data_IF_045343493103
#
_entry.id   IF_045343493103
#
_cell.length_a   1.000
_cell.length_b   1.000
_cell.length_c   1.000
_cell.angle_alpha   90.00
_cell.angle_beta   90.00
_cell.angle_gamma   90.00
#
_symmetry.space_group_name_H-M   'P 1'
#
loop_
_entity.id
_entity.type
_entity.pdbx_description
1 polymer ?
#
# COMPACT_ATOMS: atom_id res chain seq x y z
N UNK A 1 1.09 18.40 16.34
CA UNK A 1 1.06 17.26 16.79
C UNK A 1 1.91 15.86 15.41
N UNK A 2 3.27 15.75 16.35
CA UNK A 2 4.28 15.75 15.47
C UNK A 2 3.68 13.90 14.66
N UNK A 3 4.19 13.52 13.42
CA UNK A 3 4.03 12.49 12.92
C UNK A 3 4.08 11.30 13.43
N UNK A 4 4.90 11.08 14.62
CA UNK A 4 4.82 9.92 15.26
C UNK A 4 3.84 9.38 16.04
N UNK A 5 2.85 10.08 16.51
CA UNK A 5 1.89 10.04 17.14
C UNK A 5 0.70 9.10 16.44
N UNK A 6 0.67 8.69 15.22
CA UNK A 6 -0.10 8.77 13.92
C UNK A 6 -0.15 6.98 14.06
N UNK A 7 1.24 6.99 13.62
CA UNK A 7 2.81 5.49 13.16
C UNK A 7 1.97 4.34 14.44
N UNK A 8 2.39 5.24 15.85
CA UNK A 8 1.97 4.80 17.44
C UNK A 8 -0.04 3.85 17.28
N UNK A 9 -0.31 4.37 16.43
CA UNK A 9 -1.75 4.30 16.47
C UNK A 9 -2.33 3.12 15.57
N UNK A 10 -1.75 3.07 15.00
CA UNK A 10 -1.71 1.82 13.43
C UNK A 10 -2.03 0.03 14.32
N UNK A 11 -3.00 -0.41 14.22
CA UNK A 11 -3.55 -1.47 14.25
C UNK A 11 -2.42 -2.68 14.07
N UNK A 12 -1.32 -2.22 13.03
CA UNK A 12 -0.23 -3.19 12.00
C UNK A 12 0.47 -3.28 13.65
N UNK A 13 0.77 -2.50 14.86
CA UNK A 13 1.74 -2.69 16.14
C UNK A 13 1.43 -4.00 16.49
N UNK A 14 0.30 -4.89 16.20
CA UNK A 14 0.06 -6.22 16.76
C UNK A 14 0.62 -7.25 16.10
N UNK A 15 0.87 -6.79 15.03
CA UNK A 15 1.32 -7.90 14.00
C UNK A 15 3.13 -7.77 13.49
N UNK A 16 3.52 -6.50 14.03
CA UNK A 16 5.13 -6.22 13.98
C UNK A 16 5.40 -7.01 15.42
N UNK A 17 6.61 -7.85 14.66
CA UNK A 17 7.74 -8.97 15.55
C UNK A 17 8.71 -8.02 15.89
N UNK A 18 9.19 -7.42 15.55
CA UNK A 18 9.76 -6.63 16.36
C UNK A 18 10.33 -4.64 15.13
N UNK A 19 10.68 -3.69 15.93
CA UNK A 19 11.39 -2.53 15.69
C UNK A 19 10.19 -1.66 14.33
N UNK A 20 8.80 -1.66 14.28
CA UNK A 20 7.61 -0.76 13.66
C UNK A 20 7.77 -1.04 11.99
N UNK A 21 8.36 -2.13 11.40
CA UNK A 21 7.94 -2.73 10.10
C UNK A 21 7.79 -4.31 10.39
N UNK A 22 6.33 -4.53 9.20
CA UNK A 22 6.43 -5.83 9.48
C UNK A 22 7.61 -6.72 8.45
N UNK A 23 8.12 -6.58 7.47
CA UNK A 23 9.24 -7.17 6.62
C UNK A 23 10.14 -5.60 6.59
N UNK A 24 11.45 -6.36 6.86
CA UNK A 24 12.63 -6.03 6.26
C UNK A 24 13.06 -5.79 4.95
N UNK A 25 14.23 -5.22 4.80
CA UNK A 25 14.24 -4.77 2.98
C UNK A 25 14.62 -6.27 2.45
N UNK A 26 14.06 -6.26 1.13
CA UNK A 26 14.39 -7.50 0.86
C UNK A 26 13.47 -8.69 0.92
N UNK A 27 12.86 -8.64 1.78
CA UNK A 27 12.00 -9.65 2.76
C UNK A 27 10.71 -9.87 1.40
N UNK A 28 9.37 -11.00 1.49
CA UNK A 28 8.52 -10.74 0.55
C UNK A 28 7.61 -12.22 1.88
N UNK A 29 6.47 -11.33 1.63
CA UNK A 29 5.39 -11.82 2.18
C UNK A 29 3.84 -12.40 1.40
N UNK A 30 3.08 -12.70 2.19
CA UNK A 30 1.57 -12.93 1.35
C UNK A 30 0.49 -12.59 2.40
N UNK A 31 -0.46 -12.51 1.98
CA UNK A 31 -1.75 -12.37 3.00
C UNK A 31 -3.06 -13.16 2.27
N UNK A 32 -3.38 -14.17 2.85
CA UNK A 32 -3.61 -15.36 2.73
C UNK A 32 -5.60 -14.62 3.61
N UNK A 33 -6.33 -15.49 2.56
CA UNK A 33 -7.58 -15.33 3.27
C UNK A 33 -8.68 -15.53 2.25
N UNK A 34 -9.87 -15.42 2.57
CA UNK A 34 -11.72 -15.96 1.74
C UNK A 34 -11.85 -14.55 1.25
N UNK A 35 -12.46 -14.49 -0.14
CA UNK A 35 -13.22 -13.43 -0.46
C UNK A 35 -14.01 -12.50 0.61
N UNK A 36 -13.66 -11.21 0.35
CA UNK A 36 -14.42 -10.70 1.48
C UNK A 36 -13.82 -10.15 2.92
N UNK A 37 -13.21 -11.18 3.55
CA UNK A 37 -11.90 -11.18 4.82
C UNK A 37 -11.53 -9.96 4.65
N UNK A 38 -11.46 -8.90 4.08
CA UNK A 38 -10.89 -7.49 4.18
C UNK A 38 -9.17 -7.98 3.81
N UNK A 39 -8.06 -8.81 2.98
CA UNK A 39 -7.10 -8.47 2.65
C UNK A 39 -6.71 -7.18 1.57
N UNK A 40 -7.57 -6.40 0.94
CA UNK A 40 -7.17 -5.09 0.14
C UNK A 40 -7.29 -4.01 1.56
N UNK A 41 -8.14 -3.95 2.58
CA UNK A 41 -8.12 -3.36 3.76
C UNK A 41 -6.90 -3.09 3.94
N UNK A 42 -6.33 -4.68 4.29
CA UNK A 42 -5.50 -4.94 5.02
C UNK A 42 -4.35 -4.01 4.92
N UNK A 43 -4.01 -4.35 3.25
CA UNK A 43 -2.82 -4.03 2.36
C UNK A 43 -3.40 -2.28 2.49
N UNK A 44 -4.12 -2.02 2.45
CA UNK A 44 -3.95 -0.31 2.50
C UNK A 44 -3.92 0.27 3.70
N UNK A 45 -4.01 -0.49 4.77
CA UNK A 45 -3.48 -0.20 6.31
C UNK A 45 -1.68 -0.52 6.12
N UNK A 46 -1.55 -1.02 5.74
CA UNK A 46 -0.01 -1.61 5.30
C UNK A 46 0.88 -0.19 4.57
N UNK A 47 -0.40 0.25 3.31
CA UNK A 47 0.57 1.31 2.38
C UNK A 47 0.61 2.76 2.86
N UNK A 48 -0.66 2.56 3.92
CA UNK A 48 -0.31 4.18 4.58
C UNK A 48 0.39 4.37 5.22
N UNK A 49 0.50 2.84 6.68
CA UNK A 49 1.59 3.03 7.15
C UNK A 49 3.18 3.56 6.71
N UNK A 50 3.55 2.93 5.63
CA UNK A 50 4.40 3.04 5.37
C UNK A 50 4.31 4.13 4.62
N UNK A 51 3.99 5.19 3.97
CA UNK A 51 3.43 6.56 3.13
C UNK A 51 3.65 7.29 4.63
N UNK A 52 2.77 7.23 5.29
CA UNK A 52 2.95 8.12 7.03
C UNK A 52 4.65 8.27 7.15
N UNK A 53 5.15 7.21 7.03
CA UNK A 53 6.76 7.62 7.31
C UNK A 53 7.61 7.75 5.99
N UNK A 54 7.22 8.42 5.41
CA UNK A 54 7.47 8.97 4.49
C UNK A 54 8.16 8.17 2.96
N UNK A 55 8.06 6.42 3.42
CA UNK A 55 8.40 5.70 2.37
C UNK A 55 7.43 5.46 0.95
N UNK A 56 8.49 5.42 -0.42
CA UNK A 56 7.94 5.34 -1.55
C UNK A 56 7.35 3.93 -1.72
N UNK A 57 6.14 3.80 -1.43
CA UNK A 57 5.16 2.95 -2.16
C UNK A 57 4.52 2.63 -3.61
N UNK A 58 4.59 1.55 -3.96
CA UNK A 58 4.41 1.11 -5.06
C UNK A 58 2.94 0.58 -4.87
N UNK A 59 1.28 0.33 -5.44
CA UNK A 59 0.43 -0.87 -4.99
C UNK A 59 0.44 -0.77 -6.40
N UNK A 60 0.50 -2.13 -6.73
CA UNK A 60 0.25 -3.25 -7.89
C UNK A 60 -0.72 -3.83 -7.61
N UNK A 61 -2.42 -3.18 -8.54
CA UNK A 61 -3.57 -3.77 -8.69
C UNK A 61 -3.94 -4.95 -9.86
N UNK A 62 -4.28 -6.00 -9.41
CA UNK A 62 -4.84 -6.88 -10.46
C UNK A 62 -5.89 -6.45 -10.52
N UNK A 63 -7.01 -6.56 -11.52
CA UNK A 63 -8.13 -6.68 -11.70
C UNK A 63 -9.17 -5.00 -11.22
N UNK A 64 -8.54 -4.67 -10.74
CA UNK A 64 -9.33 -2.61 -9.91
C UNK A 64 -8.55 -1.56 -10.89
N UNK A 65 -9.82 -1.04 -11.47
CA UNK A 65 -9.27 0.36 -12.25
C UNK A 65 -8.80 0.98 -10.73
N UNK A 66 -7.55 2.28 -11.59
CA UNK A 66 -7.20 3.23 -10.67
C UNK A 66 -8.00 3.83 -10.02
N UNK A 67 -9.14 4.15 -10.24
CA UNK A 67 -9.99 4.97 -9.50
C UNK A 67 -10.54 3.92 -8.55
N UNK A 68 -11.16 2.99 -8.51
CA UNK A 68 -11.22 2.10 -7.38
C UNK A 68 -10.36 2.17 -6.08
N UNK A 69 -8.87 2.21 -6.44
CA UNK A 69 -7.58 2.10 -5.55
C UNK A 69 -7.54 3.46 -4.72
N UNK A 70 -7.81 4.12 -5.85
CA UNK A 70 -7.82 6.10 -5.10
C UNK A 70 -9.10 6.38 -4.05
N UNK A 71 -10.06 5.64 -4.31
CA UNK A 71 -10.97 5.97 -3.26
C UNK A 71 -11.02 5.00 -1.95
N UNK A 72 -10.75 3.49 -2.15
CA UNK A 72 -10.11 2.46 -0.82
C UNK A 72 -9.32 3.97 -0.18
N UNK A 73 -7.93 4.42 -0.63
CA UNK A 73 -7.03 4.82 0.11
C UNK A 73 -7.67 6.24 1.11
N UNK A 74 -8.44 6.86 -0.05
CA UNK A 74 -9.22 8.17 0.63
C UNK A 74 -10.27 7.34 1.49
N UNK A 75 -10.78 6.24 1.69
CA UNK A 75 -11.76 5.97 2.30
C UNK A 75 -11.08 5.06 3.52
N UNK A 76 -10.36 4.59 3.74
CA UNK A 76 -9.76 3.97 4.66
C UNK A 76 -8.42 5.28 5.66
N UNK A 77 -8.25 5.87 4.72
CA UNK A 77 -7.56 7.46 5.32
C UNK A 77 -8.49 8.01 6.53
N UNK A 78 -9.61 8.27 6.04
CA UNK A 78 -10.98 9.07 6.44
C UNK A 78 -11.10 8.04 7.58
N UNK A 79 -11.69 6.87 7.67
CA UNK A 79 -12.18 5.93 8.75
C UNK A 79 -10.78 6.22 9.60
N UNK A 80 -9.65 6.45 9.48
CA UNK A 80 -8.84 6.40 10.63
C UNK A 80 -8.62 7.72 11.27
N UNK A 81 -8.88 9.11 10.51
CA UNK A 81 -8.82 10.17 10.92
C UNK A 81 -10.47 10.33 11.36
N UNK A 82 -11.32 9.41 11.39
CA UNK A 82 -12.48 10.00 12.30
C UNK A 82 -12.10 8.90 13.57
N UNK A 83 -11.97 7.75 13.56
CA UNK A 83 -11.44 6.94 14.55
C UNK A 83 -10.45 7.49 15.67
N UNK A 84 -9.82 8.15 14.97
CA UNK A 84 -8.43 8.80 16.10
C UNK A 84 -8.84 10.56 15.97
N UNK A 85 -10.05 10.77 15.46
CA UNK A 85 -10.16 11.74 16.16
C UNK A 85 -9.09 13.04 15.93
N UNK A 86 -8.96 13.00 14.13
CA UNK A 86 -7.39 13.38 13.52
C UNK A 86 -7.76 14.81 12.91
N UNK A 87 -7.83 16.05 13.53
CA UNK A 87 -8.25 17.36 12.42
C UNK A 87 -7.31 17.50 11.23
N UNK A 88 -6.61 16.63 10.88
CA UNK A 88 -5.60 16.97 10.05
C UNK A 88 -5.75 16.17 8.85
N UNK A 89 -6.78 15.74 8.64
CA UNK A 89 -6.59 14.39 7.47
C UNK A 89 -6.18 15.00 5.84
N UNK A 90 -6.25 16.31 5.58
CA UNK A 90 -6.16 17.08 4.35
C UNK A 90 -4.46 16.87 4.14
N UNK A 91 -3.63 17.02 5.48
CA UNK A 91 -2.26 17.30 5.38
C UNK A 91 -1.82 15.95 5.34
N UNK A 92 -2.46 15.32 6.33
CA UNK A 92 -1.82 13.75 6.06
C UNK A 92 -1.93 13.04 4.11
N UNK A 93 -3.25 13.33 3.62
CA UNK A 93 -3.40 13.39 2.16
C UNK A 93 -2.10 13.97 1.23
N UNK A 94 -1.77 15.28 1.74
CA UNK A 94 -1.01 15.96 0.88
C UNK A 94 0.59 15.57 1.22
N UNK A 95 1.32 14.53 2.56
CA UNK A 95 1.92 13.97 3.01
C UNK A 95 1.97 12.96 2.35
N UNK A 96 1.37 11.89 2.08
CA UNK A 96 1.03 10.29 1.22
C UNK A 96 1.02 10.61 -0.24
N UNK A 97 0.79 11.70 -1.18
CA UNK A 97 0.38 11.83 -2.29
C UNK A 97 2.20 11.67 -3.15
N UNK A 98 2.41 12.44 -2.92
CA UNK A 98 4.09 12.30 -3.51
C UNK A 98 4.82 10.78 -3.53
N UNK A 99 4.40 10.17 -2.44
CA UNK A 99 5.26 9.09 -2.29
C UNK A 99 4.51 7.69 -2.57
N UNK A 100 3.44 7.96 -3.34
CA UNK A 100 2.91 6.39 -3.75
C UNK A 100 2.63 6.83 -5.75
N UNK A 101 2.59 5.62 -5.96
CA UNK A 101 2.23 5.27 -7.12
C UNK A 101 1.41 3.99 -7.54
N UNK A 102 0.50 3.93 -7.90
CA UNK A 102 -0.79 3.02 -8.42
C UNK A 102 -0.45 2.43 -10.01
N UNK A 103 -0.01 0.95 -10.06
CA UNK A 103 -0.46 0.77 -11.46
C UNK A 103 -1.05 -0.57 -11.14
N UNK A 104 -1.82 -0.38 -12.29
CA UNK A 104 -3.17 -1.20 -11.94
C UNK A 104 -2.52 -2.56 -13.66
N UNK A 105 -2.86 -3.57 -13.72
CA UNK A 105 -2.92 -4.30 -14.59
C UNK A 105 -4.18 -5.41 -14.70
N UNK A 106 -4.65 -5.56 -16.12
CA UNK A 106 -5.14 -6.60 -16.30
C UNK A 106 -4.66 -7.94 -16.23
N UNK A 107 -5.77 -8.65 -15.51
CA UNK A 107 -4.66 -10.06 -15.47
C UNK A 107 -4.61 -11.18 -16.23
N UNK A 108 -5.29 -10.98 -17.79
CA UNK A 108 -4.65 -11.81 -18.59
C UNK A 108 -3.16 -11.45 -19.40
N UNK A 109 -2.85 -10.45 -18.84
CA UNK A 109 -1.85 -9.35 -19.48
C UNK A 109 -0.42 -9.40 -18.35
N UNK A 110 -0.66 -9.68 -16.99
CA UNK A 110 0.20 -9.43 -16.30
C UNK A 110 1.20 -10.89 -16.09
N UNK A 111 2.32 -10.78 -16.16
CA UNK A 111 3.38 -11.76 -15.83
C UNK A 111 4.88 -11.02 -15.02
N UNK A 112 5.74 -11.70 -13.96
CA UNK A 112 7.12 -11.23 -13.49
C UNK A 112 7.79 -10.50 -14.30
N UNK A 113 7.71 -11.29 -15.84
CA UNK A 113 8.32 -9.98 -16.29
C UNK A 113 8.15 -8.37 -17.11
N UNK A 114 6.87 -8.78 -17.20
CA UNK A 114 6.04 -7.14 -17.33
C UNK A 114 6.26 -6.35 -16.21
N UNK A 115 6.11 -7.12 -15.30
CA UNK A 115 5.99 -6.27 -14.20
C UNK A 115 7.62 -5.37 -14.06
N UNK A 116 8.49 -6.59 -14.33
CA UNK A 116 10.32 -5.66 -13.96
C UNK A 116 10.57 -4.97 -14.78
N UNK A 117 9.36 -4.92 -16.12
CA UNK A 117 10.24 -4.26 -17.11
C UNK A 117 9.58 -2.74 -17.03
N UNK A 118 8.14 -2.40 -16.57
CA UNK A 118 7.44 -1.92 -16.12
C UNK A 118 8.30 -0.95 -14.77
N UNK A 119 8.47 -1.69 -13.66
CA UNK A 119 9.83 -1.76 -12.90
C UNK A 119 10.87 -0.70 -13.10
N UNK A 120 11.60 -1.03 -14.01
CA UNK A 120 12.79 -0.83 -14.45
C UNK A 120 12.85 0.44 -15.21
N UNK A 121 11.66 0.90 -16.24
CA UNK A 121 11.46 2.07 -17.01
C UNK A 121 11.29 3.11 -16.00
N UNK A 122 10.67 2.73 -14.59
CA UNK A 122 9.85 4.25 -13.49
C UNK A 122 11.32 4.38 -13.19
N UNK A 123 12.23 3.21 -12.93
CA UNK A 123 13.46 3.45 -12.12
C UNK A 123 14.32 4.12 -12.68
N UNK A 124 14.99 3.75 -13.93
CA UNK A 124 16.14 4.34 -14.67
C UNK A 124 15.39 5.74 -15.56
N UNK A 125 14.46 5.62 -15.90
CA UNK A 125 13.91 7.77 -15.91
C UNK A 125 13.71 8.55 -14.66
N UNK A 126 14.21 7.88 -13.62
CA UNK A 126 14.16 8.53 -11.94
C UNK A 126 12.71 9.31 -11.59
N UNK A 127 11.72 8.25 -12.57
CA UNK A 127 9.96 8.62 -11.72
C UNK A 127 9.86 8.41 -10.44
N UNK A 128 10.10 6.89 -10.14
CA UNK A 128 9.59 6.69 -8.75
C UNK A 128 10.65 5.48 -8.42
N UNK A 129 11.01 5.37 -7.19
CA UNK A 129 11.70 4.67 -6.57
C UNK A 129 10.87 3.69 -5.79
N UNK A 130 10.46 2.50 -6.01
CA UNK A 130 9.98 1.92 -4.70
C UNK A 130 10.28 1.83 -3.64
N UNK A 131 10.24 1.75 -2.17
CA UNK A 131 10.60 0.91 -1.51
C UNK A 131 9.96 -0.04 -0.84
N UNK A 132 8.90 0.06 -0.70
CA UNK A 132 7.77 -0.82 -0.50
C UNK A 132 7.38 -1.10 -1.82
N UNK A 133 6.51 -2.62 -2.49
CA UNK A 133 5.97 -3.14 -3.23
C UNK A 133 4.43 -4.13 -2.94
N UNK A 134 3.01 -3.71 -3.00
CA UNK A 134 2.24 -4.17 -2.85
C UNK A 134 1.60 -4.74 -4.32
N UNK A 135 0.90 -5.99 -4.06
CA UNK A 135 0.53 -6.85 -4.94
C UNK A 135 -1.00 -7.48 -4.08
N UNK A 136 -1.55 -6.77 -4.66
CA UNK A 136 -2.90 -7.14 -4.74
C UNK A 136 -4.11 -7.70 -5.30
N UNK A 137 -4.99 -8.89 -5.36
CA UNK A 137 -5.89 -9.27 -6.51
C UNK A 137 -5.18 -10.57 -7.15
N UNK A 138 -3.31 -10.92 -6.21
CA UNK A 138 -3.41 -12.35 -7.12
C UNK A 138 -4.09 -13.18 -6.86
N UNK A 139 -4.46 -14.05 -8.01
CA UNK A 139 -5.16 -15.19 -8.02
C UNK A 139 -4.82 -16.50 -7.71
N UNK A 140 -4.75 -17.32 -6.33
CA UNK A 140 -4.64 -18.44 -6.33
C UNK A 140 -5.34 -19.99 -6.07
N UNK A 141 -6.50 -19.43 -6.73
CA UNK A 141 -7.40 -20.65 -6.87
C UNK A 141 -7.34 -21.34 -8.41
N UNK A 142 -6.43 -20.82 -8.66
CA UNK A 142 -6.22 -21.75 -10.46
C UNK A 142 -4.81 -22.64 -10.64
N UNK A 143 -4.91 -23.79 -9.49
CA UNK A 143 -4.19 -24.67 -10.24
C UNK A 143 -4.46 -26.04 -10.68
#
# INVERSE_FOLDING_TARGET
>A
MSENNLILKNPLKFVKEDAGHLLGDGQFGAILARAGEGKTSFLMHLALDNLLRGKNVLHICLRQPIKKVCLWYEEVLLRISDQYELNNTNVMWEMILPHRFIMTFNIEDFSVKRLEERLNDLTEQGIFFPQVVLLDGLPFDKT
#
